data_IF_916437772064
#
_entry.id   IF_916437772064
#
_cell.length_a   1.000
_cell.length_b   1.000
_cell.length_c   1.000
_cell.angle_alpha   90.00
_cell.angle_beta   90.00
_cell.angle_gamma   90.00
#
_symmetry.space_group_name_H-M   'P 1'
#
loop_
_entity.id
_entity.type
_entity.pdbx_description
1 polymer ?
#
# COMPACT_ATOMS: atom_id res chain seq x y z
N UNK A 1 36.06 13.81 -8.21
CA UNK A 1 34.70 13.39 -8.33
C UNK A 1 33.65 14.43 -7.95
N UNK A 2 33.17 14.99 -9.37
CA UNK A 2 32.07 16.05 -8.63
C UNK A 2 31.29 15.47 -7.82
N UNK A 3 30.74 16.75 -6.48
CA UNK A 3 29.22 16.50 -6.06
C UNK A 3 28.32 15.87 -6.59
N UNK A 4 27.95 16.37 -7.59
CA UNK A 4 26.95 15.29 -8.62
C UNK A 4 26.81 14.11 -8.50
N UNK A 5 28.41 13.67 -9.56
CA UNK A 5 28.14 12.49 -9.68
C UNK A 5 28.49 11.60 -8.63
N UNK A 6 28.54 12.06 -7.08
CA UNK A 6 28.75 11.43 -6.19
C UNK A 6 26.91 11.27 -5.37
N UNK A 7 26.10 12.10 -5.78
CA UNK A 7 25.02 11.89 -5.64
C UNK A 7 24.32 11.24 -6.33
N UNK A 8 24.60 10.83 -7.89
CA UNK A 8 23.96 9.74 -8.40
C UNK A 8 24.01 8.51 -8.10
N UNK A 9 25.78 8.49 -7.79
CA UNK A 9 26.37 7.18 -7.24
C UNK A 9 25.40 6.47 -6.07
N UNK A 10 25.62 7.23 -5.15
CA UNK A 10 24.81 7.18 -3.85
C UNK A 10 23.02 7.33 -4.14
N UNK A 11 22.47 7.38 -4.79
CA UNK A 11 21.12 7.62 -5.14
C UNK A 11 21.07 6.38 -5.92
N UNK A 12 21.65 5.48 -6.65
CA UNK A 12 22.04 4.33 -7.12
C UNK A 12 21.59 3.05 -6.36
N UNK A 13 22.64 3.39 -5.34
CA UNK A 13 23.13 2.45 -4.29
C UNK A 13 21.89 2.61 -3.01
N UNK A 14 21.38 3.73 -2.74
CA UNK A 14 20.44 3.95 -2.04
C UNK A 14 19.00 3.34 -2.77
N UNK A 15 18.88 3.32 -3.63
CA UNK A 15 17.84 2.58 -4.76
C UNK A 15 17.60 1.29 -4.38
N UNK A 16 18.51 0.53 -4.36
CA UNK A 16 18.77 -0.99 -4.91
C UNK A 16 18.58 -1.29 -3.39
N UNK A 17 19.10 -0.42 -2.28
CA UNK A 17 19.10 -1.02 -0.83
C UNK A 17 17.54 -0.77 0.05
N UNK A 18 16.83 0.66 -0.92
CA UNK A 18 15.75 0.68 -0.14
C UNK A 18 14.38 0.05 -0.69
N UNK A 19 14.39 -0.49 -1.94
CA UNK A 19 13.76 -1.44 -2.82
C UNK A 19 13.72 -2.59 -2.54
N UNK A 20 14.72 -3.42 -2.27
CA UNK A 20 15.25 -4.64 -1.71
C UNK A 20 14.49 -4.57 -0.12
N UNK A 21 15.36 -4.01 0.46
CA UNK A 21 14.60 -3.53 1.88
C UNK A 21 12.91 -3.14 2.36
N UNK A 22 12.03 -2.97 1.41
CA UNK A 22 10.82 -3.26 0.82
C UNK A 22 10.04 -4.25 0.72
N UNK A 23 10.94 -4.53 -0.71
CA UNK A 23 10.58 -6.17 -1.39
C UNK A 23 10.28 -7.14 0.15
N UNK A 24 11.44 -7.51 0.62
CA UNK A 24 11.52 -8.02 1.72
C UNK A 24 10.61 -7.86 2.88
N UNK A 25 10.33 -6.85 3.51
CA UNK A 25 9.84 -6.44 4.67
C UNK A 25 8.19 -6.45 3.71
N UNK A 26 7.66 -6.42 2.79
CA UNK A 26 6.46 -6.85 2.38
C UNK A 26 6.01 -8.31 1.88
N UNK A 27 6.91 -8.96 1.61
CA UNK A 27 6.83 -10.49 1.62
C UNK A 27 7.09 -10.76 2.81
N UNK A 28 7.66 -10.49 3.80
CA UNK A 28 7.05 -11.20 5.28
C UNK A 28 5.97 -10.79 6.16
N UNK A 29 5.49 -9.50 5.17
CA UNK A 29 3.87 -9.22 5.34
C UNK A 29 2.75 -9.81 4.96
N UNK A 30 3.16 -9.84 3.81
CA UNK A 30 2.06 -11.29 3.53
C UNK A 30 2.05 -12.64 3.80
N UNK A 31 3.15 -12.93 4.00
CA UNK A 31 3.51 -14.27 4.96
C UNK A 31 3.13 -14.41 6.73
N UNK A 32 3.10 -13.37 7.20
CA UNK A 32 2.45 -13.18 8.55
C UNK A 32 1.22 -13.12 8.07
N UNK A 33 0.52 -12.46 7.97
CA UNK A 33 -0.91 -11.64 7.61
C UNK A 33 -1.68 -13.15 6.90
N UNK A 34 -1.12 -14.12 6.30
CA UNK A 34 -1.92 -15.64 5.85
C UNK A 34 -1.69 -16.54 7.15
N UNK A 35 -0.28 -16.49 7.43
CA UNK A 35 0.11 -17.28 8.89
C UNK A 35 -0.45 -17.46 9.98
N UNK A 36 -0.32 -15.90 10.51
CA UNK A 36 -0.91 -15.48 11.72
C UNK A 36 -2.60 -15.58 11.49
N UNK A 37 -3.09 -15.42 10.66
CA UNK A 37 -4.90 -15.25 11.06
C UNK A 37 -4.92 -16.74 10.60
N UNK A 38 -4.51 -17.55 9.95
CA UNK A 38 -4.95 -18.67 9.95
C UNK A 38 -4.18 -19.53 11.07
N UNK A 39 -3.41 -18.88 11.84
CA UNK A 39 -2.71 -19.57 13.35
C UNK A 39 -3.75 -19.06 14.16
N UNK A 40 -4.39 -18.09 14.33
CA UNK A 40 -5.49 -17.56 15.00
C UNK A 40 -6.44 -18.16 15.15
N UNK A 41 -7.55 -18.43 14.25
CA UNK A 41 -8.17 -19.86 14.00
C UNK A 41 -7.92 -21.12 14.20
N UNK A 42 -6.77 -21.47 13.93
CA UNK A 42 -6.63 -23.28 14.46
C UNK A 42 -6.75 -23.27 16.08
N UNK A 43 -5.99 -22.45 16.50
CA UNK A 43 -5.88 -22.62 18.14
C UNK A 43 -6.93 -22.04 19.05
N UNK A 44 -7.65 -21.03 18.51
CA UNK A 44 -9.34 -20.48 18.91
C UNK A 44 -10.23 -21.64 18.66
N UNK A 45 -9.93 -21.78 17.13
CA UNK A 45 -11.47 -22.86 16.57
C UNK A 45 -12.78 -21.42 16.65
N UNK A 46 -12.19 -20.61 16.63
CA UNK A 46 -13.01 -19.30 16.69
C UNK A 46 -12.92 -18.35 15.54
N UNK A 47 -13.72 -18.02 14.68
CA UNK A 47 -14.16 -17.34 13.69
C UNK A 47 -14.30 -15.84 14.71
N UNK A 48 -14.64 -15.49 15.85
CA UNK A 48 -14.61 -13.88 16.58
C UNK A 48 -13.09 -13.67 17.14
N UNK A 49 -12.56 -14.38 17.02
CA UNK A 49 -11.26 -14.38 18.03
C UNK A 49 -9.80 -13.99 16.30
N UNK A 50 -10.53 -14.39 15.25
CA UNK A 50 -9.94 -14.16 13.94
C UNK A 50 -10.47 -12.74 13.86
N UNK A 51 -11.70 -12.33 13.82
CA UNK A 51 -12.18 -10.93 13.51
C UNK A 51 -11.01 -9.61 14.87
N UNK A 52 -11.53 -10.41 16.17
CA UNK A 52 -10.69 -9.40 16.76
C UNK A 52 -9.07 -9.29 16.33
N UNK A 53 -8.59 -10.28 16.26
CA UNK A 53 -7.38 -10.07 15.33
C UNK A 53 -7.34 -9.11 14.15
N UNK A 54 -8.17 -9.25 13.12
CA UNK A 54 -8.31 -8.26 12.10
C UNK A 54 -8.31 -7.10 12.61
N UNK A 55 -9.33 -7.10 13.34
CA UNK A 55 -9.87 -5.71 14.07
C UNK A 55 -8.38 -5.12 14.39
N UNK A 56 -7.74 -5.46 15.73
CA UNK A 56 -7.01 -4.75 16.11
C UNK A 56 -5.79 -4.33 14.81
N UNK A 57 -5.28 -5.02 13.72
CA UNK A 57 -4.58 -5.04 13.07
C UNK A 57 -4.58 -3.71 12.34
N UNK A 58 -6.41 -3.46 11.70
CA UNK A 58 -6.26 -2.34 10.96
C UNK A 58 -6.88 -0.84 12.18
N UNK A 59 -7.03 -1.35 13.52
CA UNK A 59 -7.01 -0.09 14.30
C UNK A 59 -5.34 -0.08 14.40
N UNK A 60 -4.25 -0.95 14.15
CA UNK A 60 -2.85 -0.28 14.47
C UNK A 60 -2.71 0.45 13.12
N UNK A 61 -2.83 0.28 11.43
CA UNK A 61 -2.78 1.16 10.61
C UNK A 61 -3.34 2.00 10.54
N UNK A 62 -4.53 2.18 11.28
CA UNK A 62 -5.03 4.04 11.32
C UNK A 62 -4.48 4.52 12.36
N UNK A 63 -3.78 4.07 13.34
CA UNK A 63 -3.30 4.77 14.06
C UNK A 63 -2.18 4.83 13.71
N UNK A 64 -1.25 4.12 13.19
CA UNK A 64 -0.26 4.69 12.58
C UNK A 64 0.00 5.76 11.41
N UNK A 65 -1.16 5.71 10.91
CA UNK A 65 -1.59 6.49 10.20
C UNK A 65 -1.27 8.31 10.62
N UNK A 66 -1.90 8.54 11.60
CA UNK A 66 -1.58 9.51 12.27
C UNK A 66 -0.49 9.99 13.31
N UNK A 67 -0.04 8.86 13.98
CA UNK A 67 1.24 8.59 14.68
C UNK A 67 2.55 9.41 13.95
N UNK A 68 2.46 8.21 12.46
CA UNK A 68 3.58 8.88 11.86
C UNK A 68 4.32 10.37 11.53
N UNK A 69 3.24 11.26 11.76
CA UNK A 69 3.45 12.87 11.73
C UNK A 69 4.69 13.47 12.73
N UNK A 70 4.01 12.99 14.28
CA UNK A 70 4.86 13.36 15.72
C UNK A 70 6.13 12.17 15.69
N UNK A 71 5.96 10.69 15.08
CA UNK A 71 7.39 10.20 15.21
C UNK A 71 8.61 10.23 14.14
N UNK A 72 7.86 10.86 12.67
CA UNK A 72 8.98 11.05 11.41
C UNK A 72 9.23 12.56 12.15
N UNK A 73 8.41 13.35 12.43
CA UNK A 73 9.77 14.77 13.17
C UNK A 73 10.44 14.59 13.81
N UNK A 74 10.52 13.63 14.88
CA UNK A 74 11.21 13.63 15.59
C UNK A 74 12.67 12.15 15.64
N UNK A 75 12.14 10.90 14.51
CA UNK A 75 13.02 10.24 14.52
C UNK A 75 12.85 10.16 12.82
N UNK A 76 14.40 10.66 12.42
CA UNK A 76 14.08 11.11 10.50
C UNK A 76 15.03 10.25 9.97
N UNK A 77 15.01 9.57 9.03
CA UNK A 77 16.07 8.91 8.14
C UNK A 77 16.13 7.37 8.40
N UNK A 78 17.43 6.32 8.16
CA UNK A 78 16.92 5.43 7.98
C UNK A 78 17.00 4.93 9.51
N UNK A 79 17.09 5.51 10.79
CA UNK A 79 17.03 5.12 12.43
C UNK A 79 15.42 5.15 12.24
N UNK A 80 14.51 5.72 11.98
CA UNK A 80 12.92 5.67 12.01
C UNK A 80 12.87 3.89 11.52
N UNK A 81 13.45 3.75 10.17
CA UNK A 81 13.06 2.32 9.61
C UNK A 81 13.58 1.65 10.28
N UNK A 82 14.49 1.42 10.61
CA UNK A 82 15.25 0.11 11.78
C UNK A 82 14.43 0.18 12.72
N UNK A 83 14.01 1.11 13.91
CA UNK A 83 13.61 0.77 14.91
C UNK A 83 12.22 0.54 14.89
N UNK A 84 11.31 0.79 13.38
CA UNK A 84 9.60 -0.23 13.46
C UNK A 84 10.48 -1.80 13.06
N UNK A 85 11.26 -1.77 12.07
CA UNK A 85 11.95 -3.01 11.98
C UNK A 85 12.03 -4.04 13.40
N UNK A 86 12.76 -3.28 14.46
CA UNK A 86 13.31 -3.75 15.75
C UNK A 86 12.26 -4.38 16.44
N UNK A 87 11.00 -3.57 16.14
CA UNK A 87 9.76 -3.81 16.84
C UNK A 87 8.95 -4.97 16.15
N UNK A 88 8.92 -5.42 15.20
CA UNK A 88 8.63 -6.26 14.51
C UNK A 88 9.31 -7.31 14.69
N UNK A 89 11.01 -7.39 15.01
CA UNK A 89 11.51 -8.41 15.49
C UNK A 89 11.24 -8.77 16.59
N UNK A 90 11.16 -7.82 17.79
CA UNK A 90 10.47 -8.78 19.50
C UNK A 90 8.98 -8.89 19.08
N UNK A 91 8.16 -8.38 18.48
CA UNK A 91 7.09 -9.05 18.30
C UNK A 91 6.59 -10.52 18.31
N UNK A 92 7.85 -10.83 16.97
CA UNK A 92 7.79 -12.25 16.63
C UNK A 92 8.55 -13.02 17.53
N UNK A 93 9.52 -12.74 18.38
CA UNK A 93 10.74 -13.19 19.39
C UNK A 93 9.71 -13.32 20.16
N UNK A 94 8.44 -12.69 20.87
CA UNK A 94 7.49 -12.56 21.83
C UNK A 94 6.80 -14.31 21.63
N UNK A 95 6.08 -14.30 20.22
CA UNK A 95 5.52 -15.59 20.06
C UNK A 95 6.27 -16.80 20.14
N UNK A 96 7.94 -16.81 20.17
CA UNK A 96 8.53 -17.87 20.06
C UNK A 96 9.08 -18.48 21.67
N UNK A 97 9.37 -17.66 21.92
CA UNK A 97 9.48 -17.53 23.68
C UNK A 97 8.08 -18.30 24.60
N UNK A 98 6.95 -17.42 24.06
CA UNK A 98 5.93 -17.38 24.88
C UNK A 98 4.72 -19.05 24.57
N UNK A 99 4.83 -19.28 25.88
CA UNK A 99 4.11 -20.86 25.46
C UNK A 99 2.91 -20.71 24.36
N UNK A 100 2.22 -21.71 23.69
CA UNK A 100 1.77 -21.67 23.17
C UNK A 100 0.16 -21.72 23.53
N UNK A 101 0.23 -21.52 24.91
CA UNK A 101 -1.25 -21.61 25.14
C UNK A 101 -2.00 -20.20 26.12
N UNK A 102 -0.86 -19.81 25.57
CA UNK A 102 -0.89 -18.00 26.13
C UNK A 102 -0.94 -16.82 25.00
N UNK A 103 -0.90 -17.48 23.48
CA UNK A 103 -0.47 -17.08 22.34
C UNK A 103 -1.87 -16.68 21.88
N UNK A 104 -3.11 -17.16 22.66
CA UNK A 104 -4.52 -16.38 22.40
C UNK A 104 -4.41 -14.93 22.84
N UNK A 105 -3.82 -14.67 23.76
CA UNK A 105 -4.13 -13.74 24.50
C UNK A 105 -2.55 -12.38 23.88
N UNK A 106 -1.96 -12.78 23.39
CA UNK A 106 -0.78 -12.09 22.81
C UNK A 106 -1.30 -11.59 21.29
N UNK A 107 -1.94 -12.36 20.38
CA UNK A 107 -2.70 -12.19 19.14
C UNK A 107 -3.27 -10.49 18.85
N UNK A 108 -4.22 -10.62 19.60
CA UNK A 108 -4.70 -9.19 19.28
C UNK A 108 -3.53 -7.62 19.49
N UNK A 109 -2.19 -7.90 20.31
CA UNK A 109 -1.25 -7.25 20.33
C UNK A 109 -0.67 -7.32 19.66
N UNK A 110 -0.07 -8.00 19.05
CA UNK A 110 0.65 -8.69 17.75
C UNK A 110 0.50 -7.98 16.57
N UNK A 111 -1.30 -8.51 16.24
CA UNK A 111 -2.05 -7.89 15.36
C UNK A 111 -1.93 -6.19 15.12
N UNK A 112 -2.29 -5.94 16.46
CA UNK A 112 -1.98 -4.15 16.42
C UNK A 112 -0.45 -4.13 16.09
N UNK A 113 0.55 -4.32 16.77
CA UNK A 113 1.51 -3.82 16.26
C UNK A 113 2.10 -3.96 14.23
N UNK A 114 2.05 -5.74 14.51
CA UNK A 114 1.77 -5.71 12.95
C UNK A 114 1.21 -4.45 11.75
N UNK A 115 0.33 -4.29 12.32
CA UNK A 115 -0.48 -3.15 11.14
C UNK A 115 -0.10 -1.83 11.71
N UNK A 116 0.49 -1.52 12.45
CA UNK A 116 1.13 -0.39 12.99
C UNK A 116 2.45 0.30 11.94
N UNK A 117 3.41 -1.44 12.60
CA UNK A 117 4.75 -1.41 11.85
C UNK A 117 4.57 -1.06 10.58
N UNK A 118 3.77 -1.79 9.82
CA UNK A 118 3.66 -1.62 8.49
C UNK A 118 3.23 -0.53 7.58
N UNK A 119 2.35 0.00 7.95
CA UNK A 119 1.73 1.31 7.89
C UNK A 119 3.00 2.04 7.86
N UNK A 120 3.94 2.18 9.54
CA UNK A 120 4.68 3.31 9.66
C UNK A 120 5.42 2.88 8.68
N UNK A 121 6.29 1.84 8.47
CA UNK A 121 6.80 1.66 7.37
C UNK A 121 6.43 2.00 5.85
N UNK A 122 5.89 1.81 4.74
CA UNK A 122 4.88 2.66 4.61
C UNK A 122 5.10 3.86 4.21
N UNK A 123 4.33 4.93 4.92
CA UNK A 123 4.83 6.02 5.72
C UNK A 123 6.30 6.40 5.55
N UNK A 124 7.06 6.03 6.28
CA UNK A 124 7.89 6.49 5.97
C UNK A 124 9.20 5.91 4.83
N UNK A 125 9.19 4.76 3.84
CA UNK A 125 9.43 4.74 3.04
C UNK A 125 9.63 5.52 2.05
N UNK A 126 8.58 5.87 2.22
CA UNK A 126 7.80 7.15 0.89
C UNK A 126 7.94 8.44 0.97
N UNK A 127 8.12 9.16 2.59
CA UNK A 127 8.13 10.45 2.64
C UNK A 127 9.70 10.66 2.81
N UNK A 128 10.41 9.67 3.26
CA UNK A 128 11.63 10.05 3.35
C UNK A 128 12.58 9.18 2.21
N UNK A 129 12.10 9.06 1.21
CA UNK A 129 12.68 8.50 -0.19
C UNK A 129 13.50 10.07 -0.88
N UNK A 130 12.98 11.23 -1.07
CA UNK A 130 13.14 11.94 -1.98
C UNK A 130 14.94 12.56 -0.74
N UNK A 131 15.32 12.28 0.66
CA UNK A 131 16.12 12.29 1.45
C UNK A 131 17.23 11.64 0.99
N UNK A 132 17.09 10.45 -0.04
CA UNK A 132 18.25 9.27 -0.37
C UNK A 132 18.22 9.49 -1.66
N UNK A 133 17.51 9.20 -2.37
CA UNK A 133 17.08 9.69 -4.31
C UNK A 133 17.05 10.68 -4.80
N UNK A 134 18.12 10.77 -5.78
CA UNK A 134 17.74 12.22 -6.37
C UNK A 134 16.69 12.51 -7.28
N UNK A 135 15.88 13.44 -6.95
CA UNK A 135 14.37 13.96 -7.77
C UNK A 135 13.98 13.56 -9.61
N UNK A 136 15.17 13.32 -10.49
CA UNK A 136 14.98 12.62 -11.45
C UNK A 136 14.97 11.03 -11.48
N UNK A 137 15.03 10.75 -10.27
CA UNK A 137 15.15 8.97 -10.26
C UNK A 137 13.76 8.50 -9.19
N UNK A 138 13.40 9.20 -8.56
CA UNK A 138 12.49 9.43 -7.48
C UNK A 138 10.82 8.35 -8.53
N UNK A 139 10.44 9.44 -9.43
CA UNK A 139 9.25 7.89 -9.77
C UNK A 139 9.89 6.42 -10.92
N UNK A 140 10.99 6.77 -10.85
CA UNK A 140 11.63 5.28 -11.53
C UNK A 140 11.71 4.58 -9.94
N UNK A 141 12.37 5.01 -9.20
CA UNK A 141 12.36 4.18 -7.30
C UNK A 141 10.84 3.53 -7.01
N UNK A 142 9.96 5.00 -7.02
CA UNK A 142 8.54 4.47 -6.72
C UNK A 142 8.03 3.05 -7.86
N UNK A 143 8.30 3.66 -9.19
CA UNK A 143 8.04 2.21 -10.17
C UNK A 143 8.65 1.09 -9.12
N UNK A 144 9.92 0.80 -8.86
CA UNK A 144 10.16 -0.27 -8.43
C UNK A 144 9.78 -0.83 -7.21
N UNK A 145 9.70 0.23 -6.24
CA UNK A 145 9.06 -0.18 -5.00
C UNK A 145 7.66 -0.67 -5.05
N UNK A 146 6.93 -0.11 -6.01
CA UNK A 146 5.30 -0.79 -6.25
C UNK A 146 5.50 -2.12 -7.05
N UNK A 147 5.95 -2.04 -7.88
CA UNK A 147 5.73 -3.36 -8.47
C UNK A 147 6.62 -4.73 -8.19
N UNK A 148 7.75 -4.63 -6.72
CA UNK A 148 7.99 -5.61 -6.25
C UNK A 148 6.96 -5.53 -5.27
N UNK A 149 6.61 -4.80 -4.12
CA UNK A 149 5.63 -5.09 -3.67
C UNK A 149 4.40 -5.76 -4.00
N UNK A 150 3.68 -5.72 -5.11
CA UNK A 150 3.02 -6.55 -5.75
C UNK A 150 3.57 -8.09 -5.89
N UNK A 151 4.72 -8.26 -6.94
CA UNK A 151 5.02 -9.42 -6.46
C UNK A 151 5.35 -10.17 -5.58
N UNK A 152 5.60 -9.37 -4.63
CA UNK A 152 5.81 -9.98 -3.10
C UNK A 152 4.54 -10.28 -2.29
N UNK A 153 3.56 -9.26 -2.44
CA UNK A 153 2.21 -10.15 -2.57
C UNK A 153 1.78 -11.54 -2.95
N UNK A 154 1.85 -11.84 -3.87
CA UNK A 154 1.42 -13.18 -4.90
C UNK A 154 2.50 -14.11 -4.12
N UNK A 155 4.30 -14.03 -4.51
CA UNK A 155 4.76 -14.73 -3.89
C UNK A 155 4.61 -15.04 -2.49
N UNK A 156 4.39 -14.14 -1.65
CA UNK A 156 4.26 -14.35 -0.14
C UNK A 156 3.04 -14.99 0.25
N UNK A 157 1.40 -14.99 -0.33
CA UNK A 157 0.64 -15.57 -0.07
C UNK A 157 1.11 -17.18 -1.05
N UNK A 158 1.85 -17.45 -1.91
CA UNK A 158 1.82 -18.42 -2.41
C UNK A 158 2.78 -18.95 -1.07
N UNK A 159 3.86 -19.01 -1.04
CA UNK A 159 4.73 -19.87 -0.22
C UNK A 159 4.15 -19.71 1.17
N UNK A 160 3.09 -19.74 1.84
CA UNK A 160 2.72 -18.95 2.91
C UNK A 160 2.35 -20.39 3.40
N UNK A 161 1.19 -21.43 2.94
CA UNK A 161 0.15 -22.23 2.96
C UNK A 161 1.94 -23.56 3.19
N UNK A 162 2.72 -23.95 2.18
CA UNK A 162 3.33 -24.61 1.98
C UNK A 162 4.82 -24.17 3.03
N UNK A 163 4.60 -23.70 3.82
CA UNK A 163 6.35 -23.17 4.84
C UNK A 163 5.34 -23.66 6.26
N UNK A 164 4.00 -22.87 6.39
CA UNK A 164 3.21 -23.51 7.54
C UNK A 164 3.26 -25.08 7.54
N UNK A 165 3.16 -25.59 6.13
CA UNK A 165 3.18 -27.12 6.24
C UNK A 165 4.25 -27.97 6.77
N UNK A 166 5.55 -27.44 5.98
CA UNK A 166 6.70 -27.76 6.13
C UNK A 166 7.63 -27.33 7.80
N UNK A 167 7.62 -26.34 7.80
CA UNK A 167 8.46 -25.72 9.36
C UNK A 167 7.18 -25.90 10.49
N UNK A 168 5.71 -25.34 10.26
CA UNK A 168 5.02 -25.63 11.28
C UNK A 168 5.15 -23.68 11.49
N UNK A 169 3.87 -23.54 12.70
CA UNK A 169 4.17 -21.75 13.26
C UNK A 169 5.02 -21.04 13.44
N UNK A 170 6.04 -21.76 14.06
CA UNK A 170 6.73 -21.69 14.81
C UNK A 170 8.09 -21.43 13.98
N UNK A 171 8.41 -21.74 13.06
CA UNK A 171 9.34 -22.34 11.81
C UNK A 171 9.54 -21.13 11.29
N UNK A 172 7.79 -20.14 10.82
CA UNK A 172 7.50 -19.12 10.12
C UNK A 172 7.81 -17.97 11.38
N UNK A 173 7.70 -17.97 12.88
CA UNK A 173 7.81 -16.73 13.55
C UNK A 173 9.72 -16.75 13.44
N UNK A 174 10.45 -17.72 13.88
CA UNK A 174 12.02 -17.39 13.14
C UNK A 174 12.40 -17.42 11.88
N UNK A 175 11.27 -17.36 10.00
CA UNK A 175 11.78 -16.98 9.98
C UNK A 175 11.66 -15.57 9.80
N UNK A 176 10.41 -15.15 9.78
CA UNK A 176 10.18 -13.28 10.13
C UNK A 176 10.90 -13.16 11.45
N UNK A 177 11.70 -13.69 12.06
CA UNK A 177 12.70 -13.11 13.10
C UNK A 177 13.96 -12.85 12.25
N UNK A 178 14.09 -14.12 11.10
CA UNK A 178 15.37 -13.42 10.10
C UNK A 178 14.97 -12.20 9.22
N UNK A 179 14.04 -12.18 8.58
CA UNK A 179 13.98 -11.57 7.97
C UNK A 179 13.78 -9.85 8.18
N UNK A 180 13.14 -9.69 9.73
CA UNK A 180 13.38 -8.35 10.10
C UNK A 180 15.06 -7.90 10.51
N UNK A 181 15.61 -8.90 10.79
CA UNK A 181 17.41 -8.53 10.80
C UNK A 181 17.71 -8.17 9.30
N UNK A 182 17.61 -9.03 8.08
CA UNK A 182 18.15 -8.79 6.87
C UNK A 182 17.44 -7.83 6.71
N UNK A 183 15.71 -6.96 6.55
CA UNK A 183 15.49 -5.69 6.82
C UNK A 183 16.62 -4.24 7.31
N UNK A 184 16.97 -4.80 8.71
CA UNK A 184 17.45 -3.86 9.39
C UNK A 184 19.09 -3.75 8.62
N UNK A 185 19.29 -5.22 8.36
CA UNK A 185 20.99 -4.83 7.77
C UNK A 185 20.91 -3.94 5.90
N UNK A 186 19.76 -4.57 5.79
CA UNK A 186 19.67 -3.67 4.00
C UNK A 186 19.45 -2.08 4.15
N UNK A 187 19.10 -1.60 5.44
CA UNK A 187 18.56 -0.34 5.72
C UNK A 187 19.86 0.11 6.28
N UNK A 188 21.03 -0.43 6.88
CA UNK A 188 22.47 -0.10 7.41
C UNK A 188 22.96 0.86 6.21
N UNK A 189 23.24 0.72 4.98
CA UNK A 189 24.01 1.02 4.33
C UNK A 189 23.41 2.59 3.74
N UNK A 190 22.14 2.74 3.91
CA UNK A 190 21.36 4.09 3.60
C UNK A 190 22.48 5.11 4.01
N UNK A 191 22.57 6.27 3.01
CA UNK A 191 23.47 7.12 3.17
C UNK A 191 22.47 8.46 2.76
N UNK A 192 22.27 10.03 3.41
CA UNK A 192 21.76 10.56 3.39
C UNK A 192 22.55 11.90 2.12
N UNK A 193 21.68 12.03 0.89
CA UNK A 193 22.18 13.09 -0.12
C UNK A 193 23.05 14.08 0.59
N UNK A 194 23.78 15.04 -0.09
CA UNK A 194 25.09 16.44 0.56
C UNK A 194 24.05 17.35 0.29
N UNK A 195 22.98 17.28 -0.97
CA UNK A 195 22.14 18.42 -1.15
C UNK A 195 20.82 18.77 -0.59
N UNK A 196 20.36 17.66 0.58
CA UNK A 196 19.30 17.99 1.18
C UNK A 196 20.00 18.57 2.68
N UNK A 197 19.86 19.67 3.02
CA UNK A 197 20.12 20.75 4.10
C UNK A 197 19.23 20.05 5.14
N UNK A 198 19.65 19.60 6.11
CA UNK A 198 18.68 18.80 6.97
C UNK A 198 17.61 19.91 7.43
N UNK A 199 16.43 20.01 7.19
CA UNK A 199 15.56 20.66 8.10
C UNK A 199 15.65 20.48 9.41
N UNK A 200 15.84 21.66 10.17
CA UNK A 200 15.81 21.89 11.60
C UNK A 200 14.65 21.34 12.01
N UNK A 201 14.58 20.34 12.96
CA UNK A 201 13.13 20.04 12.80
C UNK A 201 12.31 20.78 13.86
N UNK A 202 11.62 21.83 13.62
CA UNK A 202 10.96 22.47 14.31
C UNK A 202 9.58 21.77 14.93
N UNK A 203 9.27 22.01 16.08
CA UNK A 203 8.27 21.11 16.62
C UNK A 203 7.03 21.84 16.30
N UNK A 204 6.67 21.51 15.31
CA UNK A 204 5.39 22.31 14.96
C UNK A 204 3.96 21.45 15.51
N UNK A 205 3.68 22.59 16.04
CA UNK A 205 1.98 21.37 16.55
C UNK A 205 1.48 21.26 16.08
N UNK A 206 0.87 19.83 16.02
CA UNK A 206 -0.22 18.53 15.35
C UNK A 206 -1.04 19.17 15.13
N UNK A 207 -2.03 20.33 15.51
CA UNK A 207 -3.11 21.40 15.22
C UNK A 207 -2.65 21.82 14.02
N UNK A 208 -1.46 22.75 14.36
CA UNK A 208 -0.41 24.21 13.51
C UNK A 208 -0.51 23.09 11.80
N UNK A 209 -0.25 22.47 11.73
CA UNK A 209 -0.07 20.80 10.63
C UNK A 209 -0.77 20.72 9.76
N UNK A 210 -2.10 19.74 10.67
CA UNK A 210 -2.91 19.69 9.99
C UNK A 210 -3.86 21.14 9.37
N UNK A 211 -4.02 22.32 9.91
CA UNK A 211 -4.11 23.33 9.73
C UNK A 211 -3.93 23.53 8.34
N UNK A 212 -2.45 23.83 8.37
CA UNK A 212 -1.18 24.05 6.95
C UNK A 212 -1.87 23.58 6.00
N UNK A 213 -2.09 21.60 6.56
CA UNK A 213 -2.33 20.84 5.13
C UNK A 213 -3.56 21.11 4.33
N UNK A 214 -4.75 20.90 5.56
CA UNK A 214 -5.96 21.77 4.82
C UNK A 214 -6.02 22.70 3.70
N UNK A 215 -5.56 24.23 4.50
CA UNK A 215 -4.96 25.48 3.82
C UNK A 215 -4.25 24.62 2.59
N UNK A 216 -3.50 24.14 1.99
CA UNK A 216 -2.35 23.77 0.92
C UNK A 216 -3.48 22.87 -0.31
N UNK A 217 -4.09 22.15 0.69
CA UNK A 217 -5.19 21.32 -0.30
C UNK A 217 -6.23 21.88 -1.07
N UNK A 218 -6.55 23.48 -0.42
CA UNK A 218 -7.08 24.22 -0.89
C UNK A 218 -6.60 25.11 -1.86
N UNK A 219 -5.13 25.16 -1.76
CA UNK A 219 -4.83 26.05 -2.56
C UNK A 219 -4.33 24.73 -3.94
N UNK A 220 -3.78 23.85 -4.18
CA UNK A 220 -3.83 22.35 -4.70
C UNK A 220 -4.69 21.79 -4.76
N UNK A 221 -5.68 21.81 -5.39
CA UNK A 221 -7.12 21.53 -5.54
C UNK A 221 -7.01 20.24 -6.60
N UNK A 222 -6.15 20.05 -7.41
CA UNK A 222 -5.77 19.01 -8.42
C UNK A 222 -5.15 18.03 -7.37
N UNK A 223 -4.33 17.82 -6.56
CA UNK A 223 -4.12 17.21 -4.98
C UNK A 223 -4.72 16.74 -4.39
N UNK A 224 -5.25 17.54 -3.97
CA UNK A 224 -6.97 17.61 -2.86
C UNK A 224 -8.23 16.53 -3.68
N UNK A 225 -8.40 16.63 -5.01
CA UNK A 225 -9.25 15.62 -5.78
C UNK A 225 -8.73 14.41 -6.12
N UNK A 226 -7.36 14.16 -6.23
CA UNK A 226 -6.51 12.34 -6.57
C UNK A 226 -7.00 12.35 -4.85
N UNK A 227 -6.06 13.10 -4.18
CA UNK A 227 -7.06 12.76 -2.61
C UNK A 227 -8.53 11.67 -2.28
N UNK A 228 -9.42 12.83 -2.61
CA UNK A 228 -10.68 12.48 -2.64
C UNK A 228 -11.35 11.20 -3.08
N UNK A 229 -10.58 11.52 -4.71
CA UNK A 229 -10.84 10.15 -6.00
C UNK A 229 -9.65 9.02 -5.00
N UNK A 230 -9.01 8.78 -4.47
CA UNK A 230 -8.44 8.17 -4.08
C UNK A 230 -9.35 7.21 -2.45
N UNK A 231 -9.81 8.56 -1.48
CA UNK A 231 -10.70 7.58 -0.55
C UNK A 231 -12.18 7.01 -0.98
N UNK A 232 -12.95 7.32 -2.45
CA UNK A 232 -13.88 7.16 -2.75
C UNK A 232 -13.45 5.84 -3.23
N UNK A 233 -12.25 5.85 -4.08
CA UNK A 233 -12.00 4.74 -4.66
C UNK A 233 -11.79 3.63 -3.59
N UNK A 234 -11.65 3.71 -2.44
CA UNK A 234 -11.40 2.89 -1.31
C UNK A 234 -12.58 1.75 -0.85
N UNK A 235 -14.00 2.73 -1.46
CA UNK A 235 -15.16 1.86 -1.44
C UNK A 235 -15.18 0.34 -3.02
N UNK A 236 -14.53 0.93 -3.93
CA UNK A 236 -14.55 -0.08 -4.70
C UNK A 236 -13.33 -1.01 -4.32
N UNK A 237 -12.32 -0.57 -3.71
CA UNK A 237 -10.94 -1.64 -3.11
C UNK A 237 -11.97 -2.29 -2.39
N UNK A 238 -12.90 -2.63 -1.33
CA UNK A 238 -13.36 -2.91 -0.27
C UNK A 238 -14.87 -3.99 -1.21
N UNK A 239 -15.08 -3.84 -2.06
CA UNK A 239 -16.02 -4.07 -2.57
C UNK A 239 -15.70 -5.18 -3.70
N UNK A 240 -14.21 -5.33 -4.31
CA UNK A 240 -13.87 -6.36 -5.03
C UNK A 240 -12.86 -7.02 -4.30
N UNK A 241 -12.48 -6.61 -3.35
CA UNK A 241 -11.54 -7.42 -2.19
C UNK A 241 -13.19 -8.86 -1.53
N UNK A 242 -14.53 -8.08 -1.18
CA UNK A 242 -14.98 -9.02 -1.00
C UNK A 242 -15.26 -9.99 -2.32
N UNK A 243 -15.50 -9.50 -3.27
CA UNK A 243 -16.28 -9.86 -4.51
C UNK A 243 -15.20 -10.99 -4.71
N UNK A 244 -14.03 -11.12 -4.84
CA UNK A 244 -12.85 -11.98 -5.52
C UNK A 244 -13.12 -13.52 -4.86
N UNK A 245 -13.81 -14.11 -3.98
CA UNK A 245 -14.08 -15.73 -3.63
C UNK A 245 -15.25 -15.61 -4.26
N UNK A 246 -16.20 -15.07 -4.12
CA UNK A 246 -17.79 -14.59 -5.23
C UNK A 246 -17.66 -15.61 -6.66
N UNK A 247 -16.73 -14.18 -7.15
CA UNK A 247 -16.55 -14.89 -9.07
C UNK A 247 -15.50 -15.72 -9.24
N UNK A 248 -14.65 -16.05 -8.17
CA UNK A 248 -13.82 -17.31 -8.21
C UNK A 248 -14.93 -18.36 -8.34
N UNK A 249 -16.01 -18.39 -7.60
CA UNK A 249 -16.83 -19.71 -7.29
C UNK A 249 -17.83 -19.64 -8.59
N UNK A 250 -18.03 -18.49 -8.69
CA UNK A 250 -18.84 -18.27 -10.18
C UNK A 250 -17.85 -18.78 -11.55
N UNK A 251 -17.05 -18.47 -11.98
CA UNK A 251 -16.17 -19.10 -12.90
C UNK A 251 -15.61 -20.51 -12.67
N UNK A 252 -15.04 -21.10 -11.77
CA UNK A 252 -14.50 -22.21 -11.49
C UNK A 252 -15.59 -22.78 -10.41
N UNK A 253 -16.53 -23.14 -10.34
CA UNK A 253 -17.01 -24.01 -9.06
C UNK A 253 -16.30 -24.80 -8.43
N UNK A 254 -15.55 -25.81 -8.88
CA UNK A 254 -14.98 -26.81 -8.32
C UNK A 254 -13.32 -27.00 -8.36
N UNK A 255 -13.10 -25.33 -8.27
CA UNK A 255 -11.69 -25.09 -8.06
C UNK A 255 -11.49 -23.44 -7.70
N UNK A 256 -12.24 -23.10 -6.23
CA UNK A 256 -12.21 -21.67 -6.29
C UNK A 256 -11.04 -20.83 -5.73
N UNK A 257 -9.80 -21.81 -4.83
CA UNK A 257 -8.73 -21.55 -4.79
C UNK A 257 -7.80 -21.21 -6.05
N UNK A 258 -7.89 -22.15 -6.91
CA UNK A 258 -7.14 -22.25 -8.15
C UNK A 258 -7.60 -20.74 -9.10
N UNK A 259 -8.79 -20.20 -9.26
CA UNK A 259 -9.44 -19.17 -9.80
C UNK A 259 -9.05 -17.88 -9.21
N UNK A 260 -9.87 -17.97 -8.26
CA UNK A 260 -8.67 -16.53 -7.40
C UNK A 260 -7.40 -16.37 -7.25
N UNK A 261 -6.72 -17.88 -7.43
CA UNK A 261 -5.22 -17.25 -7.11
C UNK A 261 -4.52 -17.05 -8.92
N UNK A 262 -5.14 -17.47 -9.76
CA UNK A 262 -5.36 -16.98 -10.91
C UNK A 262 -5.47 -15.32 -11.52
N UNK A 263 -6.50 -15.16 -10.50
CA UNK A 263 -6.79 -13.86 -10.79
C UNK A 263 -6.27 -12.53 -9.77
N UNK A 264 -5.85 -12.86 -8.74
CA UNK A 264 -5.13 -12.35 -7.68
C UNK A 264 -3.55 -12.12 -8.29
N UNK A 265 -2.85 -13.32 -9.10
CA UNK A 265 -1.49 -13.29 -9.79
C UNK A 265 -1.35 -12.52 -11.14
N UNK A 266 -2.17 -12.71 -11.56
CA UNK A 266 -2.75 -11.53 -13.28
C UNK A 266 -2.74 -10.58 -12.91
N UNK A 267 -3.93 -10.19 -11.97
CA UNK A 267 -3.60 -8.99 -11.53
C UNK A 267 -2.62 -8.05 -10.55
N UNK A 268 -1.55 -8.77 -10.07
CA UNK A 268 -0.21 -8.23 -9.68
C UNK A 268 1.03 -8.00 -10.93
N UNK A 269 0.84 -9.04 -11.91
CA UNK A 269 1.40 -9.22 -13.02
C UNK A 269 0.86 -7.43 -13.63
N UNK A 270 -0.27 -7.24 -14.00
CA UNK A 270 -0.75 -5.96 -14.80
C UNK A 270 -0.59 -4.79 -13.64
N UNK A 271 -0.30 -4.93 -12.48
CA UNK A 271 0.49 -3.88 -11.61
C UNK A 271 1.37 -3.70 -11.97
N UNK A 272 2.49 -4.90 -12.52
CA UNK A 272 3.76 -4.93 -12.27
C UNK A 272 3.90 -4.16 -13.49
N UNK A 273 3.30 -4.14 -14.36
CA UNK A 273 3.06 -4.05 -16.50
C UNK A 273 2.96 -2.17 -15.88
N UNK A 274 1.85 -1.88 -15.47
CA UNK A 274 1.60 -0.45 -15.45
C UNK A 274 2.19 0.20 -14.51
N UNK A 275 3.08 0.19 -13.42
CA UNK A 275 3.93 0.82 -12.47
C UNK A 275 5.60 0.99 -13.37
N UNK A 276 5.77 -0.23 -14.59
CA UNK A 276 6.60 0.15 -14.99
C UNK A 276 6.33 0.82 -16.11
N UNK A 277 5.18 0.54 -16.59
CA UNK A 277 4.37 2.03 -17.93
C UNK A 277 5.14 3.19 -17.66
N UNK A 278 5.20 3.90 -16.15
CA UNK A 278 5.07 5.49 -16.45
C UNK A 278 6.30 6.20 -16.77
N UNK A 279 7.75 5.45 -15.97
CA UNK A 279 8.36 5.74 -16.13
C UNK A 279 8.43 5.83 -18.28
N UNK A 280 8.48 4.85 -18.83
CA UNK A 280 8.29 5.00 -20.19
C UNK A 280 7.71 6.16 -20.56
N UNK A 281 6.37 6.02 -20.69
CA UNK A 281 5.28 7.16 -20.96
C UNK A 281 5.79 8.76 -20.66
N UNK A 282 6.54 9.14 -19.22
CA UNK A 282 6.92 10.23 -19.13
C UNK A 282 8.26 10.99 -19.84
N UNK A 283 8.82 9.82 -20.16
CA UNK A 283 10.19 10.13 -21.01
C UNK A 283 9.79 9.92 -22.62
N UNK A 284 9.18 9.46 -22.73
CA UNK A 284 8.52 9.74 -24.01
C UNK A 284 7.12 10.63 -24.59
N UNK A 285 6.66 11.11 -24.02
CA UNK A 285 5.21 12.10 -23.79
C UNK A 285 5.84 12.94 -22.86
N UNK A 286 5.94 14.42 -23.54
CA UNK A 286 6.92 15.39 -22.71
C UNK A 286 5.20 15.88 -22.24
N UNK A 287 3.84 16.25 -22.97
CA UNK A 287 2.92 16.30 -22.41
C UNK A 287 1.90 15.76 -21.28
N UNK A 288 2.57 14.54 -20.59
CA UNK A 288 2.08 13.42 -20.03
C UNK A 288 2.10 14.40 -18.30
N UNK A 289 1.70 14.55 -17.75
CA UNK A 289 2.03 14.53 -16.35
C UNK A 289 1.63 13.28 -15.49
N UNK A 290 1.92 13.61 -14.04
CA UNK A 290 1.68 12.35 -12.96
C UNK A 290 0.06 12.44 -12.18
N UNK A 291 0.01 13.50 -13.02
CA UNK A 291 -1.81 13.98 -12.35
C UNK A 291 -2.55 13.43 -13.72
N UNK A 292 -2.44 13.47 -15.20
CA UNK A 292 -2.75 12.92 -16.37
C UNK A 292 -2.96 11.48 -16.13
N UNK A 293 -1.79 10.89 -16.28
CA UNK A 293 -1.34 9.52 -15.57
C UNK A 293 -2.08 8.75 -14.46
N UNK A 294 -2.80 9.33 -13.43
CA UNK A 294 -3.34 8.80 -11.96
C UNK A 294 -4.69 9.08 -12.91
N UNK A 295 -5.55 10.28 -13.31
CA UNK A 295 -6.52 10.06 -14.08
C UNK A 295 -6.79 8.91 -15.33
N UNK A 296 -6.28 8.53 -15.68
CA UNK A 296 -6.19 7.33 -16.90
C UNK A 296 -5.77 6.39 -16.15
N UNK A 297 -4.91 6.32 -15.47
CA UNK A 297 -4.76 4.77 -14.72
C UNK A 297 -6.02 4.52 -13.82
N UNK A 298 -6.34 5.40 -13.21
CA UNK A 298 -7.58 5.26 -12.26
C UNK A 298 -8.61 4.65 -12.59
N UNK A 299 -9.09 5.56 -13.93
CA UNK A 299 -9.95 5.32 -14.99
C UNK A 299 -9.92 3.70 -15.33
N UNK A 300 -8.78 3.53 -16.01
CA UNK A 300 -8.54 1.99 -16.01
C UNK A 300 -8.76 0.95 -15.57
N UNK A 301 -8.13 1.30 -14.23
CA UNK A 301 -8.46 0.22 -12.71
C UNK A 301 -9.72 -0.02 -12.53
N UNK A 302 -10.49 1.09 -12.29
CA UNK A 302 -12.19 1.12 -12.29
C UNK A 302 -12.96 0.33 -12.98
N UNK A 303 -12.41 1.03 -14.57
CA UNK A 303 -13.21 -0.21 -15.48
C UNK A 303 -12.74 -1.17 -15.96
N UNK A 304 -11.63 -1.63 -15.84
CA UNK A 304 -10.99 -2.76 -15.80
C UNK A 304 -11.97 -3.71 -14.80
N UNK A 305 -12.22 -3.37 -13.20
CA UNK A 305 -12.53 -4.31 -12.37
C UNK A 305 -14.27 -4.08 -12.92
N UNK A 306 -15.16 -3.45 -13.26
CA UNK A 306 -16.14 -3.56 -13.56
C UNK A 306 -16.01 -4.35 -14.33
N UNK A 307 -15.30 -4.75 -15.47
CA UNK A 307 -15.34 -5.62 -16.72
C UNK A 307 -15.12 -7.09 -15.89
N UNK A 308 -14.46 -7.46 -15.15
CA UNK A 308 -14.07 -8.31 -14.63
C UNK A 308 -15.01 -9.11 -14.16
N UNK A 309 -15.98 -8.16 -13.41
CA UNK A 309 -16.96 -8.84 -12.43
C UNK A 309 -18.66 -9.12 -13.29
N UNK A 310 -18.30 -8.77 -14.74
CA UNK A 310 -19.06 -8.83 -15.37
C UNK A 310 -19.06 -10.67 -16.31
N UNK A 311 -17.58 -11.33 -16.31
CA UNK A 311 -17.68 -12.18 -17.38
C UNK A 311 -17.72 -13.69 -15.92
N UNK A 312 -18.03 -14.66 -17.39
CA UNK A 312 -18.95 -15.63 -17.07
C UNK A 312 -17.49 -16.92 -17.25
N UNK A 313 -16.10 -15.95 -17.99
CA UNK A 313 -15.66 -16.84 -18.84
C UNK A 313 -13.57 -16.22 -17.53
N UNK A 314 -13.07 -17.58 -17.32
CA UNK A 314 -11.93 -17.22 -16.73
C UNK A 314 -10.98 -16.14 -17.61
N UNK A 315 -10.76 -16.49 -18.70
CA UNK A 315 -9.64 -16.33 -19.63
C UNK A 315 -10.25 -14.89 -20.12
N UNK A 316 -11.47 -14.62 -19.96
CA UNK A 316 -11.89 -12.85 -20.49
C UNK A 316 -11.40 -11.98 -18.86
N UNK A 317 -12.02 -12.83 -17.67
CA UNK A 317 -11.85 -12.25 -16.30
C UNK A 317 -10.45 -11.86 -16.27
N UNK A 318 -10.05 -12.68 -16.64
CA UNK A 318 -7.88 -12.64 -16.29
C UNK A 318 -7.30 -11.66 -17.48
N UNK A 319 -7.84 -11.36 -18.41
CA UNK A 319 -7.60 -9.89 -19.41
C UNK A 319 -7.83 -9.03 -18.68
N UNK A 320 -9.04 -8.97 -18.01
CA UNK A 320 -9.51 -7.62 -17.66
C UNK A 320 -8.80 -7.15 -16.75
N UNK A 321 -8.59 -8.25 -15.65
CA UNK A 321 -7.82 -8.41 -14.25
C UNK A 321 -6.38 -7.83 -14.77
N UNK A 322 -6.14 -8.10 -15.64
CA UNK A 322 -4.19 -7.72 -16.08
C UNK A 322 -4.69 -5.82 -16.51
N UNK A 323 -5.71 -5.68 -17.18
CA UNK A 323 -6.19 -4.45 -18.17
C UNK A 323 -6.59 -3.25 -16.65
N UNK A 324 -7.02 -3.86 -15.30
CA UNK A 324 -7.72 -3.42 -14.29
C UNK A 324 -6.21 -3.19 -12.98
N UNK A 325 -5.44 -4.00 -13.39
CA UNK A 325 -4.06 -4.29 -12.88
C UNK A 325 -3.10 -3.36 -13.26
N UNK A 326 -3.11 -3.24 -14.46
CA UNK A 326 -2.05 -2.06 -15.14
C UNK A 326 -2.59 -0.67 -14.78
N UNK A 327 -3.75 -0.16 -14.62
CA UNK A 327 -4.55 0.92 -14.55
C UNK A 327 -4.17 1.49 -12.77
N UNK A 328 -4.09 0.31 -12.08
CA UNK A 328 -4.18 0.71 -10.85
C UNK A 328 -2.47 0.72 -10.34
N UNK A 329 -1.50 0.11 -11.15
CA UNK A 329 0.21 0.06 -11.09
C UNK A 329 0.06 1.48 -11.30
N UNK A 330 0.09 2.52 -12.12
CA UNK A 330 0.16 3.40 -13.09
C UNK A 330 -0.90 4.54 -12.15
N UNK A 331 -1.68 4.15 -11.21
CA UNK A 331 -2.47 5.81 -10.74
C UNK A 331 -1.92 5.36 -9.30
N UNK A 332 -1.00 4.48 -9.37
CA UNK A 332 -0.68 4.37 -7.31
C UNK A 332 0.77 4.95 -7.42
N UNK A 333 2.16 4.82 -8.52
CA UNK A 333 3.21 5.68 -9.05
C UNK A 333 3.00 6.92 -8.57
N UNK A 334 1.69 7.03 -9.98
CA UNK A 334 1.54 8.44 -10.03
C UNK A 334 1.30 9.38 -8.85
N UNK A 335 0.35 9.33 -7.97
CA UNK A 335 -0.33 9.52 -6.76
C UNK A 335 1.18 9.78 -5.91
N UNK A 336 1.67 8.70 -5.33
CA UNK A 336 2.97 8.61 -4.38
C UNK A 336 4.32 9.73 -5.00
N UNK A 337 4.31 9.39 -6.31
CA UNK A 337 5.16 10.09 -6.90
C UNK A 337 5.09 12.09 -6.96
N UNK A 338 3.56 11.81 -7.30
CA UNK A 338 3.14 13.55 -7.11
C UNK A 338 3.22 14.12 -5.79
N UNK A 339 2.64 13.05 -4.73
CA UNK A 339 3.02 13.87 -3.34
C UNK A 339 4.64 14.05 -2.86
N UNK A 340 5.49 12.98 -3.49
CA UNK A 340 6.88 13.51 -3.49
C UNK A 340 7.78 14.57 -3.80
N UNK A 341 6.65 15.30 -4.76
CA UNK A 341 7.19 16.41 -5.24
C UNK A 341 6.87 17.91 -4.41
N UNK A 342 6.06 17.38 -3.52
CA UNK A 342 5.62 18.58 -2.76
C UNK A 342 6.99 18.63 -1.24
N UNK A 343 6.56 20.28 -0.95
CA UNK A 343 8.01 20.93 -0.15
C UNK A 343 8.04 19.59 1.24
N UNK A 344 8.89 19.56 2.02
CA UNK A 344 9.14 18.41 3.31
C UNK A 344 8.25 18.79 4.21
N UNK A 345 7.43 19.83 4.61
CA UNK A 345 6.73 20.51 5.26
C UNK A 345 5.05 19.45 5.15
N UNK A 346 5.12 19.46 3.92
CA UNK A 346 3.64 18.78 3.56
C UNK A 346 3.80 17.48 2.66
N UNK A 347 5.02 16.88 2.80
CA UNK A 347 5.03 15.76 1.61
C UNK A 347 4.47 14.30 3.17
N UNK A 348 4.96 14.75 4.06
CA UNK A 348 4.77 13.63 5.50
C UNK A 348 3.33 13.50 5.48
N UNK A 349 2.43 15.08 6.28
CA UNK A 349 1.30 14.93 5.97
C UNK A 349 0.17 14.60 5.41
N UNK A 350 0.51 14.85 4.11
CA UNK A 350 0.17 14.24 2.71
C UNK A 350 0.12 12.83 2.65
N UNK A 351 1.71 12.21 2.91
CA UNK A 351 1.10 10.33 2.81
C UNK A 351 0.60 9.90 3.80
N UNK A 352 0.80 10.62 5.42
CA UNK A 352 -0.08 10.29 6.20
C UNK A 352 -1.18 9.90 6.39
N UNK A 353 -1.89 11.16 5.48
CA UNK A 353 -3.38 11.24 4.98
C UNK A 353 -3.65 10.54 4.13
N UNK A 354 -2.98 10.27 2.96
CA UNK A 354 -3.32 9.11 2.24
C UNK A 354 -3.74 8.24 2.44
N UNK A 355 -2.50 7.71 3.37
CA UNK A 355 -2.80 6.15 4.63
C UNK A 355 -4.08 5.85 4.90
N UNK A 356 -4.42 7.13 6.06
CA UNK A 356 -5.51 7.25 6.98
C UNK A 356 -6.70 6.77 5.79
N UNK A 357 -6.51 8.16 4.56
CA UNK A 357 -7.98 7.89 3.87
C UNK A 357 -8.04 6.69 3.25
N UNK A 358 -7.05 5.94 2.89
CA UNK A 358 -7.06 3.94 2.61
C UNK A 358 -7.36 3.51 3.33
N UNK A 359 -7.22 3.41 4.75
CA UNK A 359 -7.29 2.43 5.56
C UNK A 359 -8.84 2.66 6.33
N UNK A 360 -9.12 3.86 6.38
CA UNK A 360 -10.31 4.48 6.91
C UNK A 360 -11.58 4.07 5.63
N UNK A 361 -11.10 4.25 4.74
CA UNK A 361 -12.06 3.86 3.64
C UNK A 361 -12.52 2.67 3.08
N UNK A 362 -11.23 1.95 3.11
CA UNK A 362 -11.89 0.88 3.05
C UNK A 362 -12.30 -0.38 3.82
N UNK A 363 -11.87 0.17 5.93
CA UNK A 363 -12.75 -0.46 6.57
C UNK A 363 -13.93 -0.39 6.66
N UNK A 364 -14.23 1.07 6.68
CA UNK A 364 -15.81 1.45 6.93
C UNK A 364 -16.63 0.77 5.26
N UNK A 365 -16.23 0.79 4.29
CA UNK A 365 -16.39 0.34 2.91
C UNK A 365 -16.90 -1.36 3.22
N UNK A 366 -15.65 -1.98 4.02
CA UNK A 366 -15.98 -3.16 4.24
C UNK A 366 -17.22 -3.85 5.09
N UNK A 367 -17.62 -2.88 6.20
CA UNK A 367 -18.65 -3.13 6.88
C UNK A 367 -20.27 -3.33 5.85
N UNK A 368 -19.72 -1.57 5.33
CA UNK A 368 -21.03 -1.22 4.30
C UNK A 368 -21.39 -2.15 3.25
N UNK A 369 -20.51 -2.72 2.23
CA UNK A 369 -20.96 -3.48 1.42
C UNK A 369 -21.57 -4.40 1.55
N UNK A 370 -20.90 -5.34 2.52
CA UNK A 370 -22.25 -6.67 2.62
C UNK A 370 -23.13 -7.01 2.94
N UNK A 371 -24.06 -6.13 3.14
CA UNK A 371 -25.42 -6.09 3.21
C UNK A 371 -25.79 -5.69 1.68
N UNK A 372 -24.91 -4.85 0.86
CA UNK A 372 -25.03 -4.94 -0.78
C UNK A 372 -25.35 -6.03 -1.43
N UNK A 373 -24.56 -7.52 -1.16
CA UNK A 373 -24.33 -8.29 -1.82
C UNK A 373 -25.68 -9.33 -1.41
N UNK A 374 -26.48 -8.69 -0.16
CA UNK A 374 -27.86 -9.16 -0.05
C UNK A 374 -28.53 -9.10 -1.11
N UNK A 375 -28.99 -7.78 -1.53
CA UNK A 375 -30.16 -7.14 -2.59
C UNK A 375 -29.95 -7.36 -3.54
N UNK A 376 -28.48 -6.89 -4.19
CA UNK A 376 -27.90 -6.81 -5.11
C UNK A 376 -27.24 -7.91 -5.68
N UNK A 377 -27.09 -8.16 -7.38
CA UNK A 377 -26.29 -9.06 -7.44
C UNK A 377 -24.54 -8.35 -7.49
N UNK A 378 -23.58 -8.60 -7.53
CA UNK A 378 -22.08 -9.11 -7.41
C UNK A 378 -21.67 -8.35 -8.90
N UNK A 379 -22.53 -8.50 -9.70
CA UNK A 379 -21.68 -7.72 -11.05
C UNK A 379 -22.44 -5.74 -10.64
N UNK A 380 -23.62 -6.02 -10.51
CA UNK A 380 -24.46 -4.58 -9.74
C UNK A 380 -23.59 -4.05 -8.78
N UNK A 381 -23.28 -4.40 -7.49
CA UNK A 381 -22.00 -4.01 -6.19
C UNK A 381 -20.75 -3.66 -7.12
N UNK A 382 -20.13 -4.29 -7.62
CA UNK A 382 -19.17 -3.88 -8.20
C UNK A 382 -19.27 -2.66 -8.87
N UNK A 383 -20.16 -2.73 -10.08
CA UNK A 383 -20.66 -1.40 -10.88
C UNK A 383 -20.82 -0.11 -9.65
N UNK A 384 -21.62 -0.04 -9.05
CA UNK A 384 -22.19 0.69 -8.16
C UNK A 384 -20.21 1.61 -7.75
N UNK A 385 -19.99 0.55 -6.53
CA UNK A 385 -18.83 0.84 -5.94
C UNK A 385 -17.53 1.13 -6.70
N UNK A 386 -17.29 0.91 -7.66
CA UNK A 386 -16.31 1.62 -8.60
C UNK A 386 -16.83 2.72 -9.65
N UNK A 387 -18.03 2.70 -10.36
CA UNK A 387 -19.12 3.62 -10.58
C UNK A 387 -18.99 4.85 -9.82
N UNK A 388 -19.11 4.66 -8.54
CA UNK A 388 -19.04 6.16 -8.05
C UNK A 388 -17.43 6.88 -8.06
N UNK A 389 -16.31 6.59 -7.77
CA UNK A 389 -14.93 6.74 -7.71
C UNK A 389 -15.13 7.44 -9.30
N UNK A 390 -15.68 6.54 -10.25
CA UNK A 390 -15.25 7.57 -11.73
C UNK A 390 -16.11 8.75 -11.95
N UNK A 391 -17.40 8.51 -11.66
CA UNK A 391 -18.47 9.68 -10.97
C UNK A 391 -17.30 10.72 -10.39
N UNK A 392 -17.05 10.97 -9.78
CA UNK A 392 -16.69 11.44 -8.56
C UNK A 392 -14.96 11.95 -9.59
N UNK A 393 -14.40 11.44 -9.97
CA UNK A 393 -13.25 11.79 -11.22
C UNK A 393 -13.75 12.71 -11.86
N UNK A 394 -14.86 12.34 -12.83
CA UNK A 394 -15.31 13.05 -14.09
C UNK A 394 -16.24 14.81 -13.67
N UNK A 395 -16.41 14.28 -12.06
CA UNK A 395 -17.12 15.88 -11.54
C UNK A 395 -15.96 16.63 -11.06
N UNK A 396 -15.03 15.85 -10.07
CA UNK A 396 -13.44 17.11 -10.32
C UNK A 396 -13.09 17.35 -11.16
N UNK A 397 -12.56 16.55 -12.35
CA UNK A 397 -12.39 17.06 -13.58
C UNK A 397 -13.00 18.28 -14.37
N UNK A 398 -14.43 18.19 -14.71
CA UNK A 398 -15.40 19.54 -14.71
C UNK A 398 -14.89 20.91 -13.56
N UNK A 399 -15.27 20.07 -12.67
CA UNK A 399 -14.67 21.89 -11.39
C UNK A 399 -13.49 22.34 -11.61
N UNK A 400 -12.42 21.21 -11.69
CA UNK A 400 -11.07 21.73 -12.21
C UNK A 400 -11.00 22.54 -13.32
N UNK A 401 -11.41 22.46 -14.51
CA UNK A 401 -11.67 23.08 -15.65
C UNK A 401 -12.31 24.62 -15.32
N UNK A 402 -13.57 24.88 -14.58
CA UNK A 402 -14.15 25.88 -14.57
C UNK A 402 -13.38 26.59 -13.30
N UNK A 403 -12.21 26.44 -12.76
CA UNK A 403 -11.34 27.29 -11.75
C UNK A 403 -10.96 28.36 -12.61
N UNK A 404 -10.77 29.89 -12.55
CA UNK A 404 -9.90 30.27 -13.48
C UNK A 404 -8.48 29.60 -12.64
N UNK A 405 -7.32 29.74 -13.72
CA UNK A 405 -5.95 29.42 -13.70
C UNK A 405 -5.56 30.92 -13.16
N UNK A 406 -5.51 30.57 -11.41
CA UNK A 406 -4.60 31.75 -11.12
C UNK A 406 -2.91 31.81 -11.66
N UNK A 407 -2.28 32.48 -12.46
CA UNK A 407 -1.31 32.40 -13.39
C UNK A 407 -0.41 33.35 -12.54
#
# INVERSE_FOLDING_TARGET
MNTFEKDIRTSAINAFFIVSARCVSDLSRFLNMISLSSYVFIISNSVYQFSIFMIFHVCGSIIASVASLPFFRKVQGKTALILINILCFFSMLLLIITPEKQHIYAFPYIAFINGFTHTMFVIGTSSQLPNWIIKSKLVLTNTWLISLSSMSAVVGSLIAGTLVATTGYQGIFLINCGVYVLVVGLLLPLKKMASHSAWASQSVSFKKEWRSLISELKKEPVLGSMLLITLIGSLGNAAHQIGFPIIAEQLIPNNISQSMGILMASWAIGRFLGARAIAYLLKKYAYLSLETLFLFGFSAMSLGFILVFQQHSQLWATAFIVAAGIGDGISDVSLISRIQTEPENLRLPMLSILALLKMTGFTVCMIIVAPFYTWLTLDLVILLFHGTPLIALVISQAWLRQRPIQL
#
